data_IF_827995547404
#
_entry.id   IF_827995547404
#
_cell.length_a   1.000
_cell.length_b   1.000
_cell.length_c   1.000
_cell.angle_alpha   90.00
_cell.angle_beta   90.00
_cell.angle_gamma   90.00
#
_symmetry.space_group_name_H-M   'P 1'
#
loop_
_entity.id
_entity.type
_entity.pdbx_description
1 polymer ?
#
# COMPACT_ATOMS: atom_id res chain seq x y z
N UNK A 1 32.48 -9.42 6.37
CA UNK A 1 31.19 -9.87 6.63
C UNK A 1 31.10 -10.28 5.02
N UNK A 2 30.49 -11.96 4.20
CA UNK A 2 30.67 -12.15 2.92
C UNK A 2 29.36 -11.40 2.46
N UNK A 3 29.56 -10.90 1.25
CA UNK A 3 28.01 -10.78 0.97
C UNK A 3 27.34 -11.26 0.54
N UNK A 4 25.96 -11.25 1.22
CA UNK A 4 24.93 -11.77 1.68
C UNK A 4 24.67 -12.16 0.05
N UNK A 5 23.71 -12.96 -0.31
CA UNK A 5 23.18 -13.70 -1.38
C UNK A 5 21.92 -13.33 -1.95
N UNK A 6 21.71 -12.11 -1.45
CA UNK A 6 20.28 -11.28 -1.75
C UNK A 6 20.47 -10.41 -2.42
N UNK A 7 19.93 -10.12 -3.58
CA UNK A 7 19.59 -9.35 -4.54
C UNK A 7 18.05 -8.64 -3.90
N UNK A 8 17.98 -7.14 -4.28
CA UNK A 8 16.53 -6.78 -4.35
C UNK A 8 16.93 -5.49 -5.66
N UNK A 9 15.37 -5.70 -5.77
CA UNK A 9 15.15 -4.46 -6.89
C UNK A 9 13.91 -3.44 -6.67
N UNK A 10 13.53 -2.32 -7.42
CA UNK A 10 12.70 -1.43 -6.91
C UNK A 10 11.90 -1.12 -8.13
N UNK A 11 10.16 -0.71 -8.40
CA UNK A 11 9.95 -0.34 -9.53
C UNK A 11 8.70 0.40 -8.89
N UNK A 12 8.08 1.48 -9.32
CA UNK A 12 6.88 2.08 -9.29
C UNK A 12 6.47 2.71 -10.52
N UNK A 13 4.78 2.74 -10.29
CA UNK A 13 3.84 2.90 -10.94
C UNK A 13 2.75 3.58 -10.95
N UNK A 14 2.52 4.69 -11.76
CA UNK A 14 1.19 5.41 -11.45
C UNK A 14 -0.02 4.39 -11.48
N UNK A 15 -0.82 4.48 -10.40
CA UNK A 15 -1.84 3.67 -10.47
C UNK A 15 -3.37 4.24 -10.45
N UNK A 16 -3.06 6.05 -10.43
CA UNK A 16 -4.14 6.70 -10.58
C UNK A 16 -5.33 6.77 -11.75
N UNK A 17 -6.69 6.25 -11.33
CA UNK A 17 -7.27 6.23 -12.37
C UNK A 17 -8.10 7.46 -12.98
N UNK A 18 -8.62 7.48 -13.88
CA UNK A 18 -9.60 8.56 -14.72
C UNK A 18 -10.14 9.45 -13.16
N UNK A 19 -10.35 10.33 -13.82
CA UNK A 19 -11.16 11.52 -13.27
C UNK A 19 -12.64 10.65 -13.50
N UNK A 20 -13.48 11.05 -12.11
CA UNK A 20 -15.16 10.05 -12.16
C UNK A 20 -15.52 8.99 -11.68
N UNK A 21 -13.90 8.24 -11.13
CA UNK A 21 -14.03 7.00 -10.40
C UNK A 21 -14.63 7.33 -9.25
N UNK A 22 -15.96 6.34 -8.94
CA UNK A 22 -15.85 5.98 -7.14
C UNK A 22 -14.97 6.02 -5.99
N UNK A 23 -15.14 6.97 -5.32
CA UNK A 23 -13.90 7.30 -4.12
C UNK A 23 -14.22 6.88 -3.13
N UNK A 24 -13.42 5.52 -2.17
CA UNK A 24 -14.08 5.09 -0.88
C UNK A 24 -13.52 5.43 0.46
N UNK A 25 -13.72 5.04 1.43
CA UNK A 25 -13.42 5.36 2.62
C UNK A 25 -14.22 6.29 3.67
N UNK A 26 -15.30 6.98 2.87
CA UNK A 26 -16.35 8.00 3.85
C UNK A 26 -17.35 7.44 3.11
N UNK A 27 -18.78 7.70 3.74
CA UNK A 27 -20.17 7.45 3.74
C UNK A 27 -20.37 9.04 3.00
N UNK A 28 -21.33 8.44 1.88
CA UNK A 28 -22.11 9.46 1.08
C UNK A 28 -21.36 10.54 0.38
N UNK A 29 -20.04 9.98 -0.20
CA UNK A 29 -19.02 10.60 -1.06
C UNK A 29 -19.04 10.39 -2.22
N UNK A 30 -19.21 11.25 -3.62
CA UNK A 30 -19.40 10.83 -4.80
C UNK A 30 -18.37 10.26 -5.47
N UNK A 31 -18.19 10.59 -6.79
CA UNK A 31 -16.61 10.38 -7.93
C UNK A 31 -15.78 11.52 -7.18
N UNK A 32 -14.67 10.59 -8.22
CA UNK A 32 -13.63 11.69 -8.08
C UNK A 32 -13.96 13.01 -8.70
N UNK A 33 -13.48 14.07 -8.66
CA UNK A 33 -13.36 15.76 -9.37
C UNK A 33 -12.39 15.70 -9.71
N UNK A 34 -11.17 15.23 -9.27
CA UNK A 34 -9.95 15.91 -9.75
C UNK A 34 -8.90 15.04 -9.06
N UNK A 35 -7.83 15.32 -9.28
CA UNK A 35 -6.67 14.30 -8.83
C UNK A 35 -5.48 15.52 -8.30
N UNK A 36 -5.27 15.73 -6.78
CA UNK A 36 -4.69 16.24 -5.74
C UNK A 36 -2.77 16.10 -6.24
N UNK A 37 -2.58 14.56 -5.51
CA UNK A 37 -1.33 13.51 -6.03
C UNK A 37 -1.74 12.16 -6.34
N UNK A 38 -0.57 12.53 -7.08
CA UNK A 38 -0.88 10.64 -8.41
C UNK A 38 -0.78 9.92 -6.97
N UNK A 39 -1.19 8.61 -7.35
CA UNK A 39 -1.46 7.54 -6.50
C UNK A 39 -0.81 6.35 -7.39
N UNK A 40 0.76 5.56 -6.34
CA UNK A 40 1.54 4.53 -6.62
C UNK A 40 1.24 3.16 -6.04
N UNK A 41 1.62 2.49 -6.95
CA UNK A 41 2.02 0.99 -7.33
C UNK A 41 3.62 0.94 -6.68
N UNK A 42 4.13 0.69 -5.61
CA UNK A 42 5.68 0.34 -5.58
C UNK A 42 5.74 -0.93 -5.11
N UNK A 43 6.55 -1.93 -6.23
CA UNK A 43 7.22 -3.12 -6.20
C UNK A 43 8.62 -3.40 -5.54
N UNK A 44 8.55 -3.88 -3.89
CA UNK A 44 10.29 -4.34 -3.94
C UNK A 44 10.03 -6.02 -4.30
N UNK A 45 10.90 -6.02 -5.13
CA UNK A 45 11.32 -7.66 -5.32
C UNK A 45 12.77 -8.09 -4.55
N UNK A 46 12.63 -9.19 -3.83
CA UNK A 46 13.94 -10.00 -3.22
C UNK A 46 14.05 -11.04 -3.84
N UNK A 47 15.14 -11.52 -4.03
CA UNK A 47 16.33 -12.79 -4.71
C UNK A 47 17.02 -13.46 -3.60
N UNK A 48 16.90 -14.23 -3.68
CA UNK A 48 18.03 -15.36 -2.97
C UNK A 48 18.19 -16.38 -3.36
N UNK A 49 19.16 -16.71 -4.03
CA UNK A 49 19.66 -17.77 -5.22
C UNK A 49 17.87 -17.88 -6.14
N UNK A 50 17.73 -18.85 -6.43
CA UNK A 50 16.74 -19.46 -7.25
C UNK A 50 15.03 -19.03 -6.77
N UNK A 51 14.92 -18.58 -4.88
CA UNK A 51 13.85 -18.16 -4.49
C UNK A 51 13.25 -16.67 -4.54
N UNK A 52 12.40 -16.16 -5.05
CA UNK A 52 11.94 -14.51 -5.82
C UNK A 52 10.86 -14.81 -4.58
N UNK A 53 10.60 -13.13 -4.05
CA UNK A 53 9.50 -12.73 -3.54
C UNK A 53 8.95 -11.12 -3.09
N UNK A 54 8.00 -10.74 -3.56
CA UNK A 54 7.71 -9.59 -3.89
C UNK A 54 6.95 -8.67 -2.64
N UNK A 55 7.07 -7.69 -2.21
CA UNK A 55 5.99 -6.61 -1.88
C UNK A 55 5.91 -6.07 -2.36
N UNK A 56 4.45 -5.15 -2.64
CA UNK A 56 3.86 -4.54 -3.71
C UNK A 56 2.94 -3.54 -2.76
N UNK A 57 2.96 -2.60 -2.94
CA UNK A 57 2.59 -1.27 -1.64
C UNK A 57 1.82 -0.72 -2.81
N UNK A 58 0.37 -0.38 -2.13
CA UNK A 58 -0.31 0.76 -3.03
C UNK A 58 -0.89 1.50 -2.39
N UNK A 59 -1.26 2.64 -2.86
CA UNK A 59 -1.78 3.51 -2.78
C UNK A 59 -3.60 3.62 -2.76
N UNK A 60 -3.92 2.89 -1.61
CA UNK A 60 -5.30 2.70 -1.83
C UNK A 60 -6.06 2.14 -0.35
N UNK A 61 -7.04 2.05 -0.34
CA UNK A 61 -7.92 1.66 1.22
C UNK A 61 -8.10 0.65 1.39
N UNK A 62 -8.21 -0.48 0.55
CA UNK A 62 -8.13 -1.98 0.65
C UNK A 62 -7.69 -2.22 -1.04
N UNK A 63 -7.57 -4.19 -1.08
CA UNK A 63 -7.70 -4.57 -1.80
C UNK A 63 -8.60 -5.63 -1.80
N UNK A 64 -9.48 -6.38 -2.44
CA UNK A 64 -10.60 -7.15 -2.67
C UNK A 64 -10.06 -8.64 -2.73
N UNK A 65 -10.51 -9.42 -2.00
CA UNK A 65 -9.80 -11.06 -2.46
C UNK A 65 -9.76 -11.23 -3.85
N UNK A 66 -10.77 -10.87 -4.58
CA UNK A 66 -10.83 -11.33 -5.90
C UNK A 66 -9.90 -10.51 -6.31
N UNK A 67 -9.11 -8.87 -6.68
CA UNK A 67 -8.18 -7.89 -7.06
C UNK A 67 -6.48 -8.76 -5.99
N UNK A 68 -6.83 -9.54 -5.65
CA UNK A 68 -5.61 -10.24 -4.93
C UNK A 68 -5.02 -11.32 -5.55
N UNK A 69 -6.14 -12.14 -5.39
CA UNK A 69 -5.95 -13.45 -6.40
C UNK A 69 -5.30 -13.09 -7.79
N UNK A 70 -6.28 -12.58 -8.42
CA UNK A 70 -6.23 -12.12 -9.85
C UNK A 70 -4.83 -11.37 -10.24
N UNK A 71 -4.70 -10.16 -9.15
CA UNK A 71 -2.97 -9.98 -9.41
C UNK A 71 -1.52 -11.32 -9.35
N UNK A 72 -2.10 -12.11 -8.19
CA UNK A 72 -1.04 -13.27 -7.45
C UNK A 72 -1.15 -14.30 -8.83
N UNK A 73 -1.94 -14.78 -9.13
CA UNK A 73 -2.14 -15.39 -10.51
C UNK A 73 -1.67 -14.79 -11.97
N UNK A 74 -1.88 -13.52 -12.02
CA UNK A 74 -1.19 -12.88 -13.06
C UNK A 74 0.53 -12.71 -12.94
N UNK A 75 0.92 -12.19 -11.80
CA UNK A 75 2.02 -12.41 -11.47
C UNK A 75 2.93 -13.79 -11.40
N UNK A 76 2.48 -15.03 -11.09
CA UNK A 76 2.89 -16.20 -11.04
C UNK A 76 2.86 -17.24 -12.38
N UNK A 77 1.80 -16.44 -13.70
CA UNK A 77 1.56 -17.23 -15.07
C UNK A 77 3.05 -15.96 -15.35
N UNK A 78 3.24 -15.14 -15.23
CA UNK A 78 4.18 -14.12 -16.49
C UNK A 78 5.43 -13.84 -16.03
N UNK A 79 5.91 -14.17 -14.50
CA UNK A 79 7.13 -13.95 -14.11
C UNK A 79 7.30 -15.31 -13.31
N UNK A 80 6.47 -16.30 -13.18
CA UNK A 80 6.94 -17.35 -12.16
C UNK A 80 7.48 -16.73 -11.03
N UNK A 81 7.04 -16.47 -10.17
CA UNK A 81 6.84 -15.96 -8.89
C UNK A 81 5.83 -16.65 -8.10
N UNK A 82 6.14 -17.81 -7.11
CA UNK A 82 4.86 -18.16 -6.57
C UNK A 82 3.56 -17.31 -5.81
N UNK A 83 2.21 -17.85 -6.33
CA UNK A 83 1.35 -16.59 -5.43
C UNK A 83 2.02 -16.31 -4.01
N UNK A 84 1.92 -17.43 -3.32
CA UNK A 84 2.60 -17.38 -1.67
C UNK A 84 3.06 -16.89 -1.18
N UNK A 85 4.51 -16.18 -2.06
CA UNK A 85 5.70 -15.57 -2.37
C UNK A 85 5.36 -14.08 -2.68
N UNK A 86 3.89 -13.58 -2.72
CA UNK A 86 3.68 -11.83 -2.67
C UNK A 86 3.07 -11.72 -2.00
N UNK A 87 3.21 -10.53 -1.46
CA UNK A 87 2.32 -9.99 -0.43
C UNK A 87 2.16 -8.30 -1.02
N UNK A 88 0.74 -8.59 -0.85
CA UNK A 88 0.16 -6.98 -1.16
C UNK A 88 -0.11 -5.80 -0.48
N UNK A 89 -0.14 -4.73 -0.25
CA UNK A 89 -0.47 -4.04 0.97
C UNK A 89 -1.01 -2.75 0.76
N UNK A 90 -2.04 -2.35 0.73
CA UNK A 90 -2.75 -1.23 0.93
C UNK A 90 -2.21 0.04 2.09
N UNK A 91 -1.83 1.20 1.41
CA UNK A 91 -1.95 2.32 2.39
C UNK A 91 -2.89 2.54 3.63
N UNK A 92 -4.34 1.79 3.11
CA UNK A 92 -5.36 2.32 3.59
C UNK A 92 -5.54 4.11 3.71
N UNK A 93 -5.47 4.76 2.56
CA UNK A 93 -5.65 6.26 2.04
C UNK A 93 -7.06 6.00 1.70
N UNK A 94 -7.91 7.25 2.87
CA UNK A 94 -9.19 7.66 2.47
C UNK A 94 -9.85 7.81 0.70
N UNK A 95 -8.82 8.70 0.47
CA UNK A 95 -8.84 9.08 -1.13
C UNK A 95 -8.47 8.48 -2.28
N UNK A 96 -8.83 6.89 -2.63
CA UNK A 96 -8.47 6.23 -3.93
C UNK A 96 -9.66 5.90 -4.69
N UNK A 97 -9.56 5.37 -5.50
CA UNK A 97 -10.65 4.60 -5.74
C UNK A 97 -11.11 3.32 -5.08
N UNK A 98 -12.41 2.99 -5.23
CA UNK A 98 -12.87 2.07 -5.02
C UNK A 98 -12.59 1.08 -5.85
N UNK A 99 -11.86 -0.02 -5.39
CA UNK A 99 -11.57 -1.31 -6.17
C UNK A 99 -11.96 -2.53 -5.81
N UNK A 100 -13.24 -2.83 -5.11
CA UNK A 100 -13.91 -3.98 -4.96
C UNK A 100 -14.98 -4.68 -6.03
N UNK A 101 -15.29 -5.16 -5.79
CA UNK A 101 -16.64 -5.98 -6.46
C UNK A 101 -17.80 -4.93 -6.73
N UNK A 102 -17.94 -4.28 -7.79
CA UNK A 102 -19.14 -3.59 -8.20
C UNK A 102 -20.09 -4.25 -9.13
N UNK A 103 -21.28 -3.87 -8.94
CA UNK A 103 -22.30 -4.64 -9.83
C UNK A 103 -21.99 -4.63 -11.30
N UNK A 104 -21.97 -5.87 -11.91
CA UNK A 104 -22.08 -5.55 -13.57
C UNK A 104 -23.19 -4.92 -14.03
N UNK A 105 -22.51 -3.51 -14.72
CA UNK A 105 -22.97 -2.06 -15.75
C UNK A 105 -23.46 -1.08 -14.65
N UNK A 106 -23.38 -0.98 -13.52
CA UNK A 106 -23.12 0.33 -12.50
C UNK A 106 -22.16 1.32 -12.82
N UNK A 107 -21.40 0.29 -13.13
CA UNK A 107 -19.81 1.39 -13.24
C UNK A 107 -19.68 2.01 -15.03
N UNK A 108 -19.34 3.35 -15.32
CA UNK A 108 -18.78 3.61 -16.66
C UNK A 108 -17.74 2.73 -17.01
N UNK A 109 -17.63 2.83 -18.18
CA UNK A 109 -16.91 1.76 -19.41
C UNK A 109 -15.62 1.93 -18.59
N UNK A 110 -15.01 2.69 -18.82
CA UNK A 110 -13.50 3.03 -18.26
C UNK A 110 -13.14 2.90 -16.88
N UNK A 111 -14.12 3.01 -16.15
CA UNK A 111 -13.33 2.58 -14.79
C UNK A 111 -13.29 0.80 -14.86
N UNK A 112 -14.79 0.35 -15.00
CA UNK A 112 -14.23 -1.29 -15.40
C UNK A 112 -12.84 -1.53 -16.02
N UNK A 113 -12.74 -0.50 -17.10
CA UNK A 113 -11.23 -0.94 -17.90
C UNK A 113 -10.28 -0.30 -17.14
N UNK A 114 -10.37 0.28 -16.11
CA UNK A 114 -9.23 0.67 -15.19
C UNK A 114 -8.71 -0.58 -14.01
N UNK A 115 -9.93 -1.37 -13.32
CA UNK A 115 -9.77 -2.11 -12.69
C UNK A 115 -9.48 -3.61 -13.38
N UNK A 116 -9.88 -3.82 -14.41
CA UNK A 116 -9.40 -4.85 -15.09
C UNK A 116 -8.24 -4.75 -15.55
N UNK A 117 -7.32 -3.57 -15.54
CA UNK A 117 -5.90 -3.31 -16.27
C UNK A 117 -4.99 -3.15 -15.08
N UNK A 118 -5.79 -3.27 -13.78
CA UNK A 118 -4.56 -2.42 -12.78
C UNK A 118 -4.03 -4.08 -12.29
N UNK A 119 -4.79 -5.16 -12.74
CA UNK A 119 -3.68 -6.07 -12.42
C UNK A 119 -2.10 -6.73 -13.36
N UNK A 120 -2.54 -6.51 -14.51
CA UNK A 120 -1.32 -6.28 -15.59
C UNK A 120 -0.24 -5.01 -14.99
N UNK A 121 -1.02 -3.71 -14.72
CA UNK A 121 -0.13 -2.59 -14.78
C UNK A 121 0.93 -3.76 -13.20
N UNK A 122 0.18 -3.91 -12.26
CA UNK A 122 1.16 -4.37 -11.30
C UNK A 122 2.23 -5.65 -11.18
N UNK A 123 1.61 -6.36 -12.39
CA UNK A 123 2.66 -7.56 -12.76
C UNK A 123 3.74 -7.00 -13.09
N UNK A 124 3.41 -5.97 -14.56
CA UNK A 124 4.27 -4.83 -15.20
C UNK A 124 5.62 -4.48 -14.49
N UNK A 125 4.79 -3.77 -13.13
CA UNK A 125 6.10 -3.22 -12.06
C UNK A 125 6.80 -4.05 -11.41
N UNK A 126 5.85 -5.47 -10.74
CA UNK A 126 6.77 -6.77 -10.62
C UNK A 126 7.75 -6.87 -11.48
N UNK A 127 8.08 -6.87 -12.47
CA UNK A 127 8.68 -7.66 -13.66
C UNK A 127 9.95 -6.54 -13.69
N UNK A 128 9.51 -4.91 -13.66
CA UNK A 128 10.31 -4.08 -14.13
C UNK A 128 11.81 -3.81 -12.56
N UNK A 129 10.60 -4.18 -11.33
CA UNK A 129 11.36 -4.68 -10.22
C UNK A 129 12.04 -5.61 -10.07
N UNK A 130 12.08 -6.40 -10.60
CA UNK A 130 13.14 -8.24 -10.74
C UNK A 130 14.27 -7.72 -11.81
N UNK A 131 13.92 -7.24 -12.69
CA UNK A 131 14.51 -6.58 -13.83
C UNK A 131 15.55 -5.86 -13.22
N UNK A 132 14.93 -4.88 -11.95
CA UNK A 132 16.35 -4.33 -11.49
C UNK A 132 17.44 -4.89 -10.34
N UNK A 133 17.17 -5.93 -10.03
CA UNK A 133 17.53 -6.85 -8.55
C UNK A 133 19.14 -6.62 -8.79
N UNK A 134 19.50 -6.11 -8.13
CA UNK A 134 21.05 -6.29 -8.08
C UNK A 134 21.68 -6.32 -6.18
N UNK A 135 22.29 -7.25 -6.01
CA UNK A 135 23.01 -7.43 -4.63
C UNK A 135 22.91 -6.21 -3.64
N UNK A 136 22.45 -6.32 -2.45
CA UNK A 136 22.05 -5.38 -1.26
C UNK A 136 22.77 -5.79 0.12
N UNK A 137 23.11 -5.04 0.66
CA UNK A 137 22.50 -4.78 2.35
C UNK A 137 21.29 -4.67 3.03
N UNK A 138 21.03 -5.32 4.14
CA UNK A 138 19.51 -5.14 4.62
C UNK A 138 20.19 -4.53 6.11
N UNK A 139 19.33 -3.32 6.36
CA UNK A 139 19.49 -2.70 7.81
C UNK A 139 18.17 -3.15 8.12
N UNK A 140 17.80 -3.30 9.91
CA UNK A 140 16.69 -3.17 10.81
C UNK A 140 16.97 -1.74 11.69
N UNK A 141 15.81 -1.01 11.56
CA UNK A 141 15.24 -0.10 12.75
C UNK A 141 13.89 -0.24 13.59
N UNK A 142 14.07 0.74 14.40
CA UNK A 142 13.08 0.62 15.24
C UNK A 142 13.36 1.81 16.25
N UNK A 143 11.90 2.99 16.04
CA UNK A 143 11.92 3.58 16.47
C UNK A 143 10.27 4.25 17.44
N UNK A 144 9.91 5.17 17.29
CA UNK A 144 8.46 5.80 18.46
C UNK A 144 7.97 6.73 17.21
N UNK A 145 6.56 6.95 17.15
CA UNK A 145 6.15 7.92 16.69
C UNK A 145 4.77 8.07 17.53
N UNK A 146 4.80 9.34 17.45
CA UNK A 146 3.54 10.01 18.41
C UNK A 146 2.42 10.43 17.78
N UNK A 147 2.23 10.74 16.29
CA UNK A 147 1.50 10.96 15.58
C UNK A 147 -0.19 10.54 15.99
N UNK A 148 -0.13 9.12 15.88
CA UNK A 148 -1.24 8.16 16.37
C UNK A 148 -1.80 8.71 17.74
N UNK A 149 -3.11 8.66 17.31
CA UNK A 149 -4.29 8.83 18.85
C UNK A 149 -5.28 8.00 18.60
N UNK A 150 -5.98 6.95 19.70
CA UNK A 150 -6.86 6.31 19.56
C UNK A 150 -8.39 7.31 19.77
N UNK A 151 -8.57 6.88 18.64
CA UNK A 151 -10.08 7.31 18.02
C UNK A 151 -11.35 7.02 19.08
N UNK A 152 -11.42 6.25 20.10
CA UNK A 152 -12.49 5.82 20.67
C UNK A 152 -12.58 6.24 21.84
N UNK A 153 -12.91 7.79 22.08
CA UNK A 153 -13.11 8.63 23.03
C UNK A 153 -14.34 7.94 23.76
N UNK A 154 -14.20 7.73 25.62
CA UNK A 154 -15.40 7.35 26.10
C UNK A 154 -16.02 8.73 26.91
N UNK A 155 -16.88 9.25 26.48
CA UNK A 155 -17.85 10.25 27.11
C UNK A 155 -17.79 9.71 28.43
N UNK A 156 -18.36 11.00 29.50
CA UNK A 156 -19.24 10.91 30.73
C UNK A 156 -19.76 10.21 30.94
N UNK A 157 -21.25 9.77 30.31
CA UNK A 157 -22.39 9.23 30.21
C UNK A 157 -21.92 7.77 29.54
N UNK A 158 -20.68 7.16 29.53
CA UNK A 158 -20.24 5.87 29.37
C UNK A 158 -20.04 5.37 27.55
N UNK A 159 -20.65 6.63 26.76
CA UNK A 159 -20.95 6.50 25.18
C UNK A 159 -19.12 6.29 24.39
N UNK A 160 -19.15 5.35 24.00
CA UNK A 160 -17.96 5.40 22.99
C UNK A 160 -18.29 6.07 21.27
N UNK A 161 -17.42 7.23 21.41
CA UNK A 161 -17.78 8.22 20.00
C UNK A 161 -16.19 8.33 19.34
N UNK A 162 -16.41 8.83 18.38
CA UNK A 162 -15.25 8.94 17.33
C UNK A 162 -15.15 10.63 17.86
N UNK A 163 -13.85 10.66 18.78
CA UNK A 163 -12.87 11.46 19.23
C UNK A 163 -11.65 11.58 19.86
N UNK A 164 -11.37 11.61 20.89
CA UNK A 164 -9.30 11.58 21.00
C UNK A 164 -9.57 11.17 22.69
N UNK A 165 -8.59 10.03 22.66
CA UNK A 165 -8.52 8.91 23.57
C UNK A 165 -7.13 8.89 23.80
N UNK A 166 -6.46 9.62 24.50
CA UNK A 166 -4.90 9.40 24.82
C UNK A 166 -4.55 8.90 25.65
N UNK A 167 -5.23 8.19 26.13
CA UNK A 167 -4.71 7.29 27.59
C UNK A 167 -5.51 5.65 26.70
N UNK A 168 -6.33 5.80 25.76
CA UNK A 168 -6.33 4.42 24.93
C UNK A 168 -5.00 3.71 24.16
N UNK A 169 -4.78 2.80 23.74
CA UNK A 169 -4.17 1.84 23.50
C UNK A 169 -3.48 2.26 22.00
N UNK A 170 -2.29 2.35 21.74
CA UNK A 170 -1.92 3.17 20.30
C UNK A 170 -0.96 2.58 20.28
N UNK A 171 -0.65 1.65 19.09
CA UNK A 171 0.67 1.19 18.55
C UNK A 171 1.54 2.64 18.43
N UNK A 172 2.79 2.64 19.11
CA UNK A 172 3.42 3.85 18.97
C UNK A 172 4.66 3.50 18.30
N UNK A 173 4.89 2.27 17.78
CA UNK A 173 6.56 1.29 17.03
C UNK A 173 6.38 1.94 16.03
N UNK A 174 7.37 2.24 15.40
CA UNK A 174 7.84 2.44 13.73
C UNK A 174 8.78 1.57 13.60
N UNK A 175 8.45 0.62 12.19
CA UNK A 175 9.55 -0.41 12.29
C UNK A 175 10.21 0.12 10.73
N UNK A 176 11.55 -0.30 10.40
CA UNK A 176 12.25 0.13 9.32
C UNK A 176 12.93 -1.08 8.77
N UNK A 177 12.97 -1.73 7.69
CA UNK A 177 13.95 -2.41 7.02
C UNK A 177 14.57 -1.22 5.64
N UNK A 178 15.62 -1.35 5.87
CA UNK A 178 16.40 -0.51 4.79
C UNK A 178 17.46 -1.24 4.29
N UNK A 179 17.13 -1.15 2.15
CA UNK A 179 17.89 -2.07 2.00
C UNK A 179 19.12 -1.01 0.83
N UNK A 180 20.29 -1.43 0.67
CA UNK A 180 21.39 -0.56 0.52
C UNK A 180 21.99 -1.34 -0.80
N UNK A 181 22.17 -0.99 -1.58
CA UNK A 181 22.95 -1.77 -2.64
C UNK A 181 24.33 -1.51 -2.46
N UNK A 182 24.99 -0.42 -1.91
CA UNK A 182 26.49 0.02 -1.67
C UNK A 182 26.30 0.65 -0.66
N UNK A 183 27.63 1.82 0.30
CA UNK A 183 28.03 2.52 0.76
C UNK A 183 27.27 3.61 0.39
N UNK A 184 26.41 4.17 1.11
CA UNK A 184 25.60 5.61 0.74
C UNK A 184 24.37 5.54 -0.43
N UNK A 185 24.54 4.16 -0.93
CA UNK A 185 23.51 4.03 -2.06
C UNK A 185 21.98 3.11 -1.39
N UNK A 186 21.16 4.09 -1.07
CA UNK A 186 19.69 3.89 -0.52
C UNK A 186 18.81 3.05 -1.77
N UNK A 187 18.71 1.58 -1.87
CA UNK A 187 17.84 1.18 -2.52
C UNK A 187 16.38 1.50 -2.32
N UNK A 188 15.79 0.97 -0.86
CA UNK A 188 14.53 1.06 -0.86
C UNK A 188 14.58 1.06 0.50
N UNK A 189 13.10 1.78 1.24
CA UNK A 189 12.80 1.44 2.86
C UNK A 189 11.16 0.88 3.15
N UNK A 190 11.43 0.00 3.81
CA UNK A 190 10.10 -0.72 3.90
C UNK A 190 9.91 -0.02 5.84
N UNK A 191 8.44 0.48 5.94
CA UNK A 191 7.95 1.39 6.72
C UNK A 191 7.14 1.27 7.79
N UNK A 192 6.88 0.38 8.86
CA UNK A 192 5.34 -0.70 8.99
C UNK A 192 5.15 0.64 10.66
N UNK A 193 4.02 1.06 10.21
CA UNK A 193 3.45 2.34 11.12
C UNK A 193 1.89 1.96 11.51
N UNK A 194 1.40 1.76 12.48
CA UNK A 194 -0.26 1.73 12.76
C UNK A 194 -0.51 2.88 13.29
N UNK A 195 -1.53 3.72 11.69
CA UNK A 195 -2.22 4.92 11.85
C UNK A 195 -3.43 5.13 10.65
N UNK A 196 -4.38 5.71 10.81
CA UNK A 196 -5.40 5.24 9.77
C UNK A 196 -4.45 6.49 8.81
N UNK A 197 -4.25 6.75 7.48
CA UNK A 197 -3.90 7.49 6.54
C UNK A 197 -5.46 8.62 6.40
N UNK A 198 -5.58 9.34 7.45
CA UNK A 198 -6.40 10.40 7.34
C UNK A 198 -5.55 11.65 8.59
N UNK A 199 -5.67 12.89 7.48
CA UNK A 199 -5.38 13.95 8.59
C UNK A 199 -6.92 14.62 9.06
N UNK A 200 -7.29 14.34 10.55
CA UNK A 200 -8.38 15.09 10.78
C UNK A 200 -8.36 16.39 11.03
N UNK A 201 -9.04 16.85 9.96
CA UNK A 201 -9.68 18.35 10.46
C UNK A 201 -9.40 18.44 12.06
N UNK A 202 -8.27 19.33 12.18
CA UNK A 202 -8.98 19.76 13.67
C UNK A 202 -9.78 20.28 14.05
N UNK A 203 -10.14 19.99 15.22
CA UNK A 203 -11.33 20.65 16.10
C UNK A 203 -11.20 22.09 15.70
N UNK A 204 -11.83 22.88 14.65
CA UNK A 204 -11.31 24.38 15.34
C UNK A 204 -11.90 24.60 16.59
N UNK A 205 -11.81 24.97 17.92
CA UNK A 205 -12.01 25.43 18.77
C UNK A 205 -13.69 26.30 18.35
N UNK A 206 -14.49 26.40 18.65
CA UNK A 206 -15.38 27.32 18.44
C UNK A 206 -15.00 29.03 18.70
#
# INVERSE_FOLDING_TARGET
>A
MTPGNLCAGVARANITPPVGIPLVGFAGRGASEGVHDELYATTLALQCGDTRALIVTLDLLYLSDSLTIEVRQEIERSLGVPADHVLLCASHTHYGPSVGAHEPGELPADVSAYLANLKYLLAGTARAALAGCRPVLVGYAQGRCDIGVNRRERRPDGRIVLGQNLEGACDREVRLVRLDAGEGDPLAAVVHFAARCYVGESVRDP
#
